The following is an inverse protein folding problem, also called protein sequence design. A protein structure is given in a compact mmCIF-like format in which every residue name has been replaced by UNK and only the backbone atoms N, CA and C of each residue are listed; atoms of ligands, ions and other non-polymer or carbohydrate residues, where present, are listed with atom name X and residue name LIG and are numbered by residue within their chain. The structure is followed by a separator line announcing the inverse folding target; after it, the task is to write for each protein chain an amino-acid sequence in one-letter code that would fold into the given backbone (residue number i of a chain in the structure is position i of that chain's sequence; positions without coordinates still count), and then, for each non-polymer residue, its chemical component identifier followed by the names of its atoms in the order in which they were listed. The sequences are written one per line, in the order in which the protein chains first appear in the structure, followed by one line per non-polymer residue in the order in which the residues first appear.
data_IF_847384574403
#
_entry.id   IF_847384574403
#
_cell.length_a   1.000
_cell.length_b   1.000
_cell.length_c   1.000
_cell.angle_alpha   90.00
_cell.angle_beta   90.00
_cell.angle_gamma   90.00
#
_symmetry.space_group_name_H-M   'P 1'
#
loop_
_entity.id
_entity.type
_entity.pdbx_description
1 polymer ?
#
# COMPACT_ATOMS: atom_id res chain seq x y z
N UNK A 1 2.72 -13.48 -14.61
CA UNK A 1 2.03 -14.18 -14.80
C UNK A 1 0.48 -14.20 -15.37
N UNK A 2 -0.50 -15.62 -15.82
CA UNK A 2 -1.47 -15.25 -17.23
C UNK A 2 -2.81 -15.24 -15.94
N UNK A 3 -3.58 -14.49 -15.42
CA UNK A 3 -4.67 -14.51 -15.08
C UNK A 3 -5.82 -15.01 -15.76
N UNK A 4 -6.76 -15.69 -15.47
CA UNK A 4 -8.12 -15.65 -15.82
C UNK A 4 -8.51 -14.24 -15.77
N UNK A 5 -9.53 -13.41 -16.26
CA UNK A 5 -10.06 -12.14 -16.24
C UNK A 5 -11.47 -12.87 -16.41
N UNK A 6 -12.23 -12.07 -15.67
CA UNK A 6 -13.67 -12.11 -15.62
C UNK A 6 -13.99 -10.55 -15.79
N UNK A 7 -15.17 -9.89 -15.76
CA UNK A 7 -15.79 -8.72 -15.79
C UNK A 7 -17.11 -8.73 -15.08
N UNK A 8 -17.31 -8.15 -14.06
CA UNK A 8 -18.35 -7.77 -13.14
C UNK A 8 -19.34 -6.82 -13.68
N UNK A 9 -20.46 -7.36 -13.58
CA UNK A 9 -21.06 -5.70 -13.45
C UNK A 9 -21.47 -4.88 -12.20
N UNK A 10 -21.43 -5.53 -11.09
CA UNK A 10 -20.66 -4.91 -9.54
C UNK A 10 -22.15 -4.43 -8.97
N UNK A 11 -22.00 -4.15 -7.99
CA UNK A 11 -23.26 -3.07 -7.27
C UNK A 11 -24.59 -2.54 -7.83
N UNK A 12 -23.50 -0.87 -8.98
CA UNK A 12 -24.68 -0.40 -9.34
C UNK A 12 -25.58 -1.09 -9.81
N UNK A 13 -25.40 -2.21 -11.00
CA UNK A 13 -25.89 -2.98 -12.12
C UNK A 13 -27.25 -3.95 -11.67
N UNK A 14 -27.19 -4.54 -10.08
CA UNK A 14 -28.11 -5.18 -9.55
C UNK A 14 -29.54 -5.03 -9.64
N UNK A 15 -30.00 -4.13 -10.07
CA UNK A 15 -31.38 -3.98 -10.58
C UNK A 15 -31.79 -4.34 -12.18
N UNK A 16 -30.90 -4.31 -12.89
CA UNK A 16 -30.45 -5.24 -14.30
C UNK A 16 -31.17 -6.18 -14.13
N UNK A 17 -31.94 -6.65 -15.24
CA UNK A 17 -32.72 -8.00 -15.34
C UNK A 17 -31.54 -9.30 -15.77
N UNK A 18 -30.80 -8.53 -16.48
CA UNK A 18 -29.36 -9.27 -17.15
C UNK A 18 -28.10 -9.35 -16.47
N UNK A 19 -28.08 -8.75 -14.85
CA UNK A 19 -27.16 -8.39 -14.33
C UNK A 19 -26.34 -9.83 -13.95
N UNK A 20 -27.15 -11.22 -13.96
CA UNK A 20 -26.05 -12.41 -13.51
C UNK A 20 -25.92 -13.18 -14.77
N UNK A 21 -26.50 -12.69 -15.89
CA UNK A 21 -26.37 -13.36 -17.19
C UNK A 21 -24.79 -13.58 -17.97
N UNK A 22 -24.35 -12.12 -17.96
CA UNK A 22 -23.36 -11.88 -18.76
C UNK A 22 -22.68 -12.73 -17.78
N UNK A 23 -22.08 -13.14 -16.04
CA UNK A 23 -21.12 -13.53 -15.75
C UNK A 23 -21.33 -15.06 -15.95
N UNK A 24 -22.23 -15.56 -15.36
CA UNK A 24 -22.75 -16.77 -15.85
C UNK A 24 -22.71 -17.42 -17.44
N UNK A 25 -22.44 -16.60 -18.26
CA UNK A 25 -22.19 -16.94 -19.69
C UNK A 25 -20.24 -16.71 -20.09
N UNK A 26 -19.94 -15.83 -19.16
CA UNK A 26 -18.64 -15.96 -19.11
C UNK A 26 -17.81 -17.50 -18.04
N UNK A 27 -18.27 -17.51 -17.28
CA UNK A 27 -17.99 -18.77 -16.61
C UNK A 27 -18.10 -20.09 -17.12
N UNK A 28 -19.20 -20.38 -17.97
CA UNK A 28 -19.23 -21.28 -19.12
C UNK A 28 -18.04 -22.09 -19.89
N UNK A 29 -17.24 -21.15 -19.71
CA UNK A 29 -15.72 -21.51 -20.82
C UNK A 29 -14.67 -21.34 -19.46
N UNK A 30 -14.83 -21.12 -18.56
CA UNK A 30 -13.83 -21.10 -17.39
C UNK A 30 -14.19 -22.20 -16.62
N UNK A 31 -12.91 -22.72 -16.40
CA UNK A 31 -12.72 -24.09 -15.78
C UNK A 31 -12.86 -23.89 -14.18
N UNK A 32 -13.73 -24.39 -13.34
CA UNK A 32 -14.46 -24.63 -12.25
C UNK A 32 -12.32 -24.63 -11.07
N UNK A 33 -11.30 -25.27 -11.67
CA UNK A 33 -10.19 -25.67 -11.36
C UNK A 33 -9.33 -23.97 -11.07
N UNK A 34 -9.96 -23.14 -12.17
CA UNK A 34 -8.77 -21.82 -12.19
C UNK A 34 -7.71 -21.63 -10.75
N UNK A 35 -6.94 -21.12 -10.51
CA UNK A 35 -6.51 -21.08 -9.82
C UNK A 35 -6.04 -19.34 -9.44
N UNK A 36 -5.59 -18.44 -10.22
CA UNK A 36 -5.57 -17.10 -10.66
C UNK A 36 -6.85 -16.56 -11.29
N UNK A 37 -7.13 -16.03 -10.63
CA UNK A 37 -8.64 -14.87 -10.94
C UNK A 37 -8.49 -13.80 -10.86
N UNK A 38 -8.10 -13.12 -12.02
CA UNK A 38 -8.63 -11.73 -11.96
C UNK A 38 -10.12 -10.83 -12.50
N UNK A 39 -10.48 -10.20 -11.45
CA UNK A 39 -11.54 -9.36 -11.70
C UNK A 39 -11.93 -7.98 -11.60
N UNK A 40 -12.37 -7.83 -12.52
CA UNK A 40 -11.33 -6.12 -13.42
C UNK A 40 -13.24 -5.32 -13.70
N UNK A 41 -13.25 -3.69 -13.73
CA UNK A 41 -14.13 -3.38 -14.03
C UNK A 41 -14.67 -2.28 -12.88
N UNK A 42 -15.42 -3.60 -11.89
CA UNK A 42 -15.85 -3.09 -10.42
C UNK A 42 -15.80 -4.57 -10.05
N UNK A 43 -16.06 -4.46 -8.46
CA UNK A 43 -15.83 -5.24 -7.42
C UNK A 43 -17.03 -6.10 -7.76
N UNK A 44 -17.36 -7.12 -7.44
CA UNK A 44 -18.89 -8.17 -7.75
C UNK A 44 -19.46 -7.58 -6.81
N UNK A 45 -20.72 -7.78 -6.99
CA UNK A 45 -22.43 -7.89 -5.61
C UNK A 45 -22.75 -8.66 -5.51
N UNK A 46 -23.27 -8.91 -4.33
CA UNK A 46 -23.36 -10.22 -3.38
C UNK A 46 -23.97 -11.21 -4.51
N UNK A 47 -25.11 -11.32 -5.04
CA UNK A 47 -25.64 -12.54 -6.25
C UNK A 47 -23.80 -12.81 -6.85
N UNK A 48 -23.45 -12.00 -7.46
CA UNK A 48 -22.11 -12.13 -8.17
C UNK A 48 -21.07 -13.22 -7.58
N UNK A 49 -20.95 -12.74 -6.17
CA UNK A 49 -20.20 -13.12 -5.34
C UNK A 49 -20.72 -14.52 -4.73
N UNK A 50 -22.06 -15.14 -4.83
CA UNK A 50 -22.63 -16.18 -4.72
C UNK A 50 -22.07 -17.19 -6.01
N UNK A 51 -22.24 -16.28 -7.58
CA UNK A 51 -22.13 -17.10 -8.66
C UNK A 51 -20.69 -17.42 -8.34
N UNK A 52 -19.80 -16.94 -8.15
CA UNK A 52 -18.41 -16.88 -8.17
C UNK A 52 -17.88 -17.51 -7.32
N UNK A 53 -18.24 -17.70 -5.73
CA UNK A 53 -18.27 -18.98 -5.13
C UNK A 53 -18.47 -20.57 -5.35
N UNK A 54 -20.41 -20.29 -5.97
CA UNK A 54 -20.65 -21.72 -6.38
C UNK A 54 -19.61 -22.18 -7.74
N UNK A 55 -19.10 -21.45 -8.74
CA UNK A 55 -18.53 -22.07 -9.64
C UNK A 55 -16.88 -22.45 -9.41
N UNK A 56 -15.80 -21.82 -8.49
CA UNK A 56 -14.89 -22.00 -8.24
C UNK A 56 -14.37 -22.69 -7.11
N UNK A 57 -13.95 -23.52 -6.91
CA UNK A 57 -13.44 -24.15 -5.72
C UNK A 57 -11.71 -23.92 -5.54
N UNK A 58 -10.93 -23.43 -6.82
CA UNK A 58 -9.42 -23.59 -6.25
C UNK A 58 -8.82 -22.50 -6.23
N UNK A 59 -9.03 -20.99 -6.47
CA UNK A 59 -8.94 -19.74 -6.52
C UNK A 59 -8.10 -19.62 -5.23
N UNK A 60 -6.40 -20.04 -5.54
CA UNK A 60 -5.47 -19.05 -4.63
C UNK A 60 -5.07 -17.66 -4.83
N UNK A 61 -4.89 -17.11 -5.77
CA UNK A 61 -4.43 -15.83 -6.42
C UNK A 61 -5.85 -15.23 -7.18
N UNK A 62 -5.95 -13.89 -5.98
CA UNK A 62 -7.12 -13.40 -6.25
C UNK A 62 -6.69 -11.46 -6.80
N UNK A 63 -6.96 -11.30 -7.77
CA UNK A 63 -6.76 -9.84 -8.02
C UNK A 63 -8.00 -8.97 -8.01
N UNK A 64 -8.52 -7.99 -7.28
CA UNK A 64 -10.03 -7.57 -7.38
C UNK A 64 -9.23 -5.96 -8.00
N UNK A 65 -9.87 -5.44 -9.09
CA UNK A 65 -9.95 -4.60 -9.94
C UNK A 65 -10.98 -3.16 -9.24
N UNK A 66 -10.67 -2.12 -8.62
CA UNK A 66 -11.87 -1.06 -8.59
C UNK A 66 -11.32 0.29 -9.05
N UNK A 67 -11.80 -0.17 -10.42
CA UNK A 67 -11.30 1.57 -11.57
C UNK A 67 -11.81 2.55 -11.70
N UNK A 68 -13.02 2.70 -10.75
CA UNK A 68 -14.00 3.58 -10.41
C UNK A 68 -14.28 4.46 -9.12
N UNK A 69 -13.46 5.37 -8.35
CA UNK A 69 -13.13 5.81 -7.15
C UNK A 69 -14.92 6.06 -6.55
N UNK A 70 -16.05 6.18 -7.30
CA UNK A 70 -17.42 6.40 -6.69
C UNK A 70 -18.46 4.94 -6.39
N UNK A 71 -17.45 3.92 -6.47
CA UNK A 71 -17.73 2.56 -6.42
C UNK A 71 -17.40 2.05 -5.13
N UNK A 72 -18.39 1.48 -4.00
CA UNK A 72 -17.76 0.93 -2.74
C UNK A 72 -17.45 -0.51 -3.46
N UNK A 73 -16.04 -0.59 -2.39
CA UNK A 73 -15.57 -2.09 -2.36
C UNK A 73 -16.19 -2.98 -1.42
N UNK A 74 -16.68 -3.64 -2.56
CA UNK A 74 -17.35 -4.88 -1.70
C UNK A 74 -16.49 -6.43 -2.10
N UNK A 75 -15.71 -6.35 -0.84
CA UNK A 75 -14.92 -7.58 -0.25
C UNK A 75 -14.92 -8.52 1.02
N UNK A 76 -16.62 -8.25 1.47
CA UNK A 76 -16.97 -8.86 2.59
C UNK A 76 -17.17 -10.13 2.21
N UNK A 77 -17.83 -10.58 1.36
CA UNK A 77 -18.19 -11.54 0.51
C UNK A 77 -17.56 -12.57 -0.47
N UNK A 78 -16.00 -12.23 -0.28
CA UNK A 78 -14.56 -13.50 -1.12
C UNK A 78 -15.34 -14.65 -0.77
N UNK A 79 -15.20 -15.86 -1.24
CA UNK A 79 -16.01 -16.90 -0.69
C UNK A 79 -14.91 -17.71 0.13
N UNK A 80 -15.48 -18.19 1.60
CA UNK A 80 -14.17 -18.20 2.55
C UNK A 80 -14.07 -20.11 1.99
N UNK A 81 -14.60 -20.40 1.36
CA UNK A 81 -13.73 -21.84 1.12
C UNK A 81 -12.74 -22.10 -0.19
N UNK A 82 -12.31 -20.38 -0.57
CA UNK A 82 -11.56 -20.70 -1.59
C UNK A 82 -9.77 -20.60 -1.36
N UNK A 83 -8.80 -21.39 -1.43
CA UNK A 83 -7.58 -21.91 -0.65
C UNK A 83 -6.97 -20.92 -0.98
N UNK A 84 -6.97 -19.20 -0.70
CA UNK A 84 -6.89 -18.20 -1.30
C UNK A 84 -5.31 -17.94 -0.14
N UNK A 85 -4.37 -17.53 -1.12
CA UNK A 85 -2.60 -17.31 -0.44
C UNK A 85 -2.11 -16.31 -1.18
N UNK A 86 -3.18 -14.99 -2.05
CA UNK A 86 -2.82 -14.19 -2.27
C UNK A 86 -3.65 -13.23 -2.67
N UNK A 87 -3.70 -12.11 -2.30
CA UNK A 87 -5.27 -10.94 -2.19
C UNK A 87 -4.25 -9.79 -3.24
N UNK A 88 -4.90 -9.24 -3.82
CA UNK A 88 -4.31 -7.84 -4.56
C UNK A 88 -5.81 -7.21 -4.22
N UNK A 89 -5.83 -6.30 -3.99
CA UNK A 89 -6.40 -5.01 -4.14
C UNK A 89 -5.66 -3.88 -4.94
N UNK A 90 -6.51 -3.40 -5.97
CA UNK A 90 -6.11 -2.70 -6.90
C UNK A 90 -7.08 -0.98 -6.67
N UNK A 91 -6.84 -0.13 -6.65
CA UNK A 91 -7.39 1.31 -6.85
C UNK A 91 -8.72 1.43 -5.68
N UNK A 92 -8.48 1.15 -4.78
CA UNK A 92 -9.38 1.38 -3.70
C UNK A 92 -9.53 2.85 -2.56
N UNK A 93 -9.82 3.63 -3.17
CA UNK A 93 -10.11 4.75 -2.28
C UNK A 93 -10.93 5.17 -1.35
N UNK A 94 -10.47 5.66 -0.24
CA UNK A 94 -11.19 5.66 1.30
C UNK A 94 -11.81 4.78 1.70
N UNK A 95 -11.80 3.38 1.20
CA UNK A 95 -12.99 2.10 1.50
C UNK A 95 -12.41 1.57 2.52
N UNK A 96 -13.60 1.01 3.24
CA UNK A 96 -13.28 0.11 4.92
C UNK A 96 -13.28 -1.57 3.85
N UNK A 97 -12.37 -1.94 4.05
CA UNK A 97 -11.58 -2.90 3.81
C UNK A 97 -12.09 -4.05 5.07
N UNK A 98 -13.36 -5.22 4.27
CA UNK A 98 -13.94 -5.64 5.57
C UNK A 98 -14.08 -7.36 5.42
N UNK A 99 -12.79 -7.82 4.37
CA UNK A 99 -13.14 -9.33 4.21
C UNK A 99 -12.35 -9.57 4.99
N UNK A 100 -12.74 -11.34 5.79
CA UNK A 100 -11.82 -11.80 6.54
C UNK A 100 -10.38 -12.25 6.29
N UNK A 101 -10.42 -12.53 4.88
CA UNK A 101 -8.88 -12.74 4.58
C UNK A 101 -7.54 -11.41 4.38
N UNK A 102 -7.80 -10.08 5.01
CA UNK A 102 -7.67 -9.09 5.33
C UNK A 102 -7.22 -9.24 6.97
N UNK A 103 -8.93 -8.68 7.43
CA UNK A 103 -8.86 -8.41 9.28
C UNK A 103 -8.31 -9.96 9.84
N UNK A 104 -8.42 -11.02 9.64
CA UNK A 104 -7.90 -12.07 10.11
C UNK A 104 -6.71 -12.57 9.96
N UNK A 105 -6.16 -12.05 8.71
CA UNK A 105 -5.02 -12.73 8.08
C UNK A 105 -5.09 -13.94 7.90
N UNK A 106 -5.45 -14.05 6.62
CA UNK A 106 -6.21 -15.59 6.47
C UNK A 106 -5.46 -16.15 4.82
N UNK A 107 -4.89 -14.71 4.32
CA UNK A 107 -3.97 -14.87 3.11
C UNK A 107 -2.27 -14.64 3.41
N UNK A 108 -1.36 -15.07 2.97
CA UNK A 108 0.24 -15.19 3.20
C UNK A 108 0.51 -13.76 2.44
N UNK A 109 -0.68 -13.50 1.53
CA UNK A 109 0.70 -12.41 0.62
C UNK A 109 -0.49 -11.94 0.63
N UNK A 110 -0.26 -10.03 0.78
CA UNK A 110 -1.19 -9.21 0.71
C UNK A 110 -1.00 -8.14 -0.31
N UNK A 111 -0.97 -7.87 -1.35
CA UNK A 111 -0.62 -6.74 -2.09
C UNK A 111 -1.75 -5.37 -2.28
N UNK A 112 -1.18 -4.09 -1.98
CA UNK A 112 -2.49 -3.29 -1.90
C UNK A 112 -1.76 -2.13 -2.95
N UNK A 113 -2.44 -2.01 -3.75
CA UNK A 113 -2.24 -1.38 -5.44
C UNK A 113 -2.94 -0.28 -5.29
N UNK A 114 -1.83 1.15 -5.85
CA UNK A 114 -3.30 2.33 -6.13
C UNK A 114 -4.31 2.59 -5.04
N UNK A 115 -3.92 2.14 -4.11
CA UNK A 115 -4.64 2.32 -3.08
C UNK A 115 -4.66 3.87 -1.90
N UNK A 116 -5.30 4.76 -1.73
CA UNK A 116 -5.77 5.70 -1.40
C UNK A 116 -6.92 5.48 0.09
N UNK A 117 -5.95 6.40 0.80
CA UNK A 117 -6.69 6.42 2.04
C UNK A 117 -7.65 5.13 2.48
N UNK A 118 -7.06 3.82 2.29
CA UNK A 118 -7.95 2.50 2.51
C UNK A 118 -8.20 2.76 4.12
N UNK A 119 -8.99 1.96 4.55
CA UNK A 119 -9.29 1.95 6.03
C UNK A 119 -9.74 0.49 6.30
N UNK A 120 -9.11 0.60 7.65
CA UNK A 120 -9.11 -0.85 7.92
C UNK A 120 -9.74 -0.71 9.61
N UNK A 121 -10.43 0.46 9.81
CA UNK A 121 -11.27 0.61 11.34
C UNK A 121 -12.20 2.08 10.59
N UNK A 122 -13.30 1.54 11.60
CA UNK A 122 -14.03 2.98 11.58
C UNK A 122 -15.44 3.03 11.00
N UNK A 123 -16.44 4.11 10.59
CA UNK A 123 -17.56 4.10 9.63
C UNK A 123 -17.76 2.88 8.52
N UNK A 124 -18.27 1.92 8.35
CA UNK A 124 -19.15 1.50 7.18
C UNK A 124 -18.99 2.90 5.91
N UNK A 125 -18.80 2.82 4.76
CA UNK A 125 -18.92 3.23 3.66
C UNK A 125 -20.02 4.26 3.47
N UNK A 126 -20.93 2.87 3.47
CA UNK A 126 -22.70 3.95 3.41
C UNK A 126 -22.67 4.95 4.70
N UNK A 127 -22.56 4.90 5.55
CA UNK A 127 -22.58 5.95 7.02
C UNK A 127 -21.36 6.76 7.15
N UNK A 128 -20.46 6.29 6.56
CA UNK A 128 -19.33 8.20 5.92
C UNK A 128 -20.38 8.76 4.92
N UNK A 129 -20.70 7.99 3.85
CA UNK A 129 -21.55 8.74 2.99
C UNK A 129 -22.39 9.93 3.24
N UNK A 130 -23.36 8.82 4.39
CA UNK A 130 -24.49 9.66 4.85
C UNK A 130 -24.16 11.04 5.77
N UNK A 131 -22.90 10.78 6.38
CA UNK A 131 -21.57 11.87 7.49
C UNK A 131 -21.75 12.90 6.97
N UNK A 132 -21.29 12.68 4.94
CA UNK A 132 -20.30 13.56 4.26
C UNK A 132 -21.62 14.21 4.25
N UNK A 133 -22.59 13.55 3.30
CA UNK A 133 -23.59 14.46 2.95
C UNK A 133 -24.80 15.41 4.28
N UNK A 134 -24.61 14.70 5.05
CA UNK A 134 -24.96 15.73 6.12
C UNK A 134 -24.08 17.26 5.94
N UNK A 135 -22.97 16.90 6.17
CA UNK A 135 -21.84 18.14 6.61
C UNK A 135 -21.92 19.02 5.22
N UNK A 136 -21.82 18.80 4.12
CA UNK A 136 -22.43 18.90 2.98
C UNK A 136 -23.79 19.90 3.22
N UNK A 137 -24.80 19.43 3.41
CA UNK A 137 -26.13 20.19 3.52
C UNK A 137 -25.93 21.31 4.57
N UNK A 138 -24.97 20.92 5.75
CA UNK A 138 -24.48 22.20 6.44
C UNK A 138 -23.99 23.41 6.32
N UNK A 139 -23.27 23.73 4.85
CA UNK A 139 -22.75 24.38 4.70
C UNK A 139 -21.05 23.71 5.22
N UNK A 140 -20.21 23.47 3.79
CA UNK A 140 -18.78 23.02 3.75
C UNK A 140 -18.27 23.50 4.84
N UNK A 141 -17.45 22.77 5.73
CA UNK A 141 -16.29 23.39 6.92
C UNK A 141 -14.95 24.00 6.29
N UNK A 142 -15.35 22.89 4.74
CA UNK A 142 -13.61 22.55 3.82
C UNK A 142 -13.97 23.89 2.76
N UNK A 143 -12.39 24.68 2.52
CA UNK A 143 -12.18 25.26 1.67
C UNK A 143 -12.69 24.41 0.53
N UNK A 144 -13.75 24.28 -0.35
CA UNK A 144 -14.20 23.60 -1.64
C UNK A 144 -13.22 24.22 -2.99
N UNK A 145 -11.96 23.36 -3.51
CA UNK A 145 -11.37 23.36 -4.50
C UNK A 145 -12.56 24.74 -5.60
N UNK A 146 -12.32 25.77 -6.05
CA UNK A 146 -12.71 26.91 -6.50
C UNK A 146 -12.71 26.26 -8.15
N UNK A 147 -13.17 25.36 -8.71
CA UNK A 147 -13.25 25.55 -10.05
C UNK A 147 -14.40 26.71 -10.61
N UNK A 148 -13.60 26.98 -11.27
CA UNK A 148 -14.28 28.68 -11.89
C UNK A 148 -14.80 28.05 -13.02
N UNK A 149 -16.09 27.28 -12.85
CA UNK A 149 -17.59 27.19 -13.88
C UNK A 149 -18.55 27.25 -13.18
N UNK A 150 -19.37 28.06 -13.36
CA UNK A 150 -21.08 27.96 -12.70
C UNK A 150 -21.57 26.77 -12.29
N UNK A 151 -21.71 26.24 -13.04
CA UNK A 151 -22.28 24.43 -13.07
C UNK A 151 -21.48 23.37 -12.66
N UNK A 152 -20.35 23.68 -11.93
CA UNK A 152 -19.41 22.50 -11.45
C UNK A 152 -20.29 22.33 -10.18
N UNK A 153 -20.78 21.37 -9.74
CA UNK A 153 -21.65 20.98 -8.77
C UNK A 153 -19.61 20.62 -7.95
N UNK A 154 -20.53 21.47 -6.49
CA UNK A 154 -19.04 21.31 -6.06
C UNK A 154 -18.88 20.16 -5.21
N UNK A 155 -17.79 18.76 -5.84
CA UNK A 155 -17.25 17.51 -5.45
C UNK A 155 -16.66 17.99 -3.92
N UNK A 156 -17.08 17.44 -3.01
CA UNK A 156 -16.17 17.37 -2.06
C UNK A 156 -15.77 16.35 -2.17
N UNK A 157 -14.54 16.19 -2.40
CA UNK A 157 -13.52 14.83 -2.79
C UNK A 157 -13.84 14.16 -1.49
N UNK A 158 -14.54 12.82 -1.37
CA UNK A 158 -14.64 11.58 -0.48
C UNK A 158 -13.40 11.55 0.24
N UNK A 159 -12.26 11.80 -0.55
CA UNK A 159 -11.17 11.19 0.33
C UNK A 159 -10.17 12.60 1.28
N UNK A 160 -11.08 13.72 0.91
CA UNK A 160 -11.00 15.04 1.90
C UNK A 160 -11.41 14.37 3.65
N UNK A 161 -12.52 14.18 2.98
CA UNK A 161 -13.61 14.30 4.22
C UNK A 161 -13.01 13.21 5.08
N UNK A 162 -12.52 11.13 4.62
CA UNK A 162 -11.59 10.50 4.90
C UNK A 162 -10.43 10.77 5.48
N UNK A 163 -9.69 11.87 4.97
CA UNK A 163 -8.83 12.42 5.74
C UNK A 163 -8.60 12.50 7.57
N UNK A 164 -10.17 13.47 6.95
CA UNK A 164 -10.06 14.34 8.35
C UNK A 164 -11.19 13.78 9.27
N UNK A 165 -11.72 12.39 8.93
CA UNK A 165 -12.45 11.55 9.74
C UNK A 165 -11.13 10.93 10.40
N UNK A 166 -10.47 10.47 9.83
CA UNK A 166 -9.26 9.27 9.89
C UNK A 166 -8.15 10.60 11.26
N UNK A 167 -8.12 11.44 11.06
CA UNK A 167 -6.99 12.29 11.87
C UNK A 167 -7.42 12.34 12.95
N UNK A 168 -8.81 12.00 13.37
CA UNK A 168 -9.70 12.41 14.56
C UNK A 168 -9.67 11.09 15.50
N UNK A 169 -9.19 9.79 14.62
CA UNK A 169 -9.02 8.43 15.57
C UNK A 169 -7.52 8.61 15.85
N UNK A 170 -6.76 9.11 14.94
CA UNK A 170 -4.97 8.97 15.73
C UNK A 170 -4.81 9.61 17.10
N UNK A 171 -5.83 10.29 17.96
CA UNK A 171 -5.95 11.20 19.51
C UNK A 171 -6.79 10.48 20.40
N UNK A 172 -7.61 9.17 19.92
CA UNK A 172 -8.07 8.49 20.48
C UNK A 172 -7.64 7.15 21.06
N UNK A 173 -8.16 6.37 22.25
CA UNK A 173 -7.69 5.60 22.74
C UNK A 173 -7.76 4.11 21.84
N UNK A 174 -6.70 3.74 20.88
CA UNK A 174 -6.88 2.32 20.59
C UNK A 174 -7.57 1.24 20.62
N UNK A 175 -9.03 1.38 21.01
CA UNK A 175 -9.90 0.26 21.11
C UNK A 175 -10.24 -0.23 19.82
N UNK A 176 -9.69 -1.85 19.97
CA UNK A 176 -9.93 -2.58 18.74
C UNK A 176 -11.59 -2.64 18.82
N UNK A 177 -11.78 -2.38 17.33
CA UNK A 177 -12.99 -3.06 17.52
C UNK A 177 -13.47 -4.72 17.55
N UNK A 178 -14.77 -5.59 17.97
CA UNK A 178 -14.76 -6.61 17.94
C UNK A 178 -14.06 -7.24 16.32
N UNK A 179 -14.91 -6.61 15.60
CA UNK A 179 -13.92 -7.22 14.40
C UNK A 179 -12.91 -7.39 13.86
N UNK A 180 -12.38 -6.10 14.62
CA UNK A 180 -10.70 -6.17 14.45
C UNK A 180 -10.09 -7.18 15.79
N UNK A 181 -10.60 -7.43 16.47
CA UNK A 181 -9.73 -8.53 17.16
C UNK A 181 -9.08 -9.84 16.57
N UNK A 182 -8.47 -9.71 17.39
CA UNK A 182 -6.57 -11.00 16.94
C UNK A 182 -8.07 -12.11 16.99
N UNK A 183 -7.68 -13.13 15.15
CA UNK A 183 -8.59 -14.52 15.60
C UNK A 183 -7.37 -15.19 16.81
N UNK A 184 -8.62 -16.10 16.97
CA UNK A 184 -8.43 -17.41 17.90
C UNK A 184 -7.39 -18.32 17.32
N UNK A 185 -7.06 -18.33 15.97
CA UNK A 185 -6.04 -19.07 15.48
C UNK A 185 -5.05 -18.66 14.39
N UNK A 186 -4.24 -19.42 13.60
CA UNK A 186 -2.86 -18.54 13.63
C UNK A 186 -3.15 -17.77 12.03
N UNK A 187 -2.32 -16.43 11.85
CA UNK A 187 -2.20 -15.23 11.12
C UNK A 187 -1.35 -15.66 10.56
N UNK A 188 -1.78 -16.05 8.95
CA UNK A 188 -0.99 -16.65 7.81
C UNK A 188 -0.21 -15.56 7.01
N UNK A 189 -0.94 -13.88 7.61
CA UNK A 189 -0.13 -13.14 6.60
C UNK A 189 1.43 -12.63 6.77
N UNK A 190 2.15 -12.96 6.61
CA UNK A 190 3.41 -13.00 6.11
C UNK A 190 4.27 -11.59 5.10
N UNK A 191 3.87 -11.99 4.30
CA UNK A 191 3.90 -10.89 3.23
C UNK A 191 2.84 -9.51 3.01
N UNK A 192 3.20 -8.49 3.19
CA UNK A 192 2.81 -7.03 2.83
C UNK A 192 3.31 -6.24 1.66
N UNK A 193 2.68 -6.03 0.50
CA UNK A 193 3.16 -5.18 -0.16
C UNK A 193 2.56 -4.14 -0.31
N UNK A 194 2.89 -2.60 -0.74
CA UNK A 194 1.55 -1.42 -0.20
C UNK A 194 2.65 -0.86 -2.03
N UNK A 195 2.01 -0.46 -3.04
CA UNK A 195 2.60 -0.05 -4.32
C UNK A 195 2.07 1.04 -4.40
N UNK A 196 2.36 2.44 -4.79
CA UNK A 196 2.07 3.81 -5.06
C UNK A 196 1.30 4.11 -3.94
N UNK A 197 0.20 5.46 -4.20
CA UNK A 197 -0.05 6.64 -3.48
C UNK A 197 -0.35 6.27 -1.47
N UNK A 198 0.48 7.15 -1.33
CA UNK A 198 0.45 7.04 0.25
C UNK A 198 0.66 6.18 1.12
N UNK A 199 1.72 5.41 0.60
CA UNK A 199 1.67 3.80 1.00
C UNK A 199 2.23 3.63 2.06
N UNK A 200 3.03 4.63 2.74
CA UNK A 200 3.19 4.73 4.89
C UNK A 200 2.40 5.15 5.09
N UNK A 201 1.13 5.89 4.92
CA UNK A 201 -0.30 6.19 5.60
C UNK A 201 -0.97 4.88 5.18
N UNK A 202 -1.41 4.27 4.77
CA UNK A 202 -1.81 2.82 4.24
C UNK A 202 -1.32 2.19 5.36
N UNK A 203 -0.15 1.56 5.34
CA UNK A 203 0.78 1.17 6.20
C UNK A 203 0.30 1.51 8.02
N UNK A 204 0.95 2.18 7.88
CA UNK A 204 0.61 3.34 9.49
C UNK A 204 -0.88 2.47 10.07
N UNK A 205 -1.89 3.39 9.07
CA UNK A 205 -3.29 2.64 9.19
C UNK A 205 -3.59 1.55 9.67
N UNK A 206 -3.01 0.46 8.70
CA UNK A 206 -3.29 -0.97 9.18
C UNK A 206 -2.44 -1.41 10.82
N UNK A 207 -1.20 -0.76 10.77
CA UNK A 207 -0.42 -0.79 11.96
C UNK A 207 -1.42 -0.57 13.26
N UNK A 208 -2.24 0.62 13.31
CA UNK A 208 -3.05 0.85 14.12
C UNK A 208 -4.34 0.26 14.18
N UNK A 209 -4.67 -0.27 13.07
CA UNK A 209 -6.31 -1.17 13.26
C UNK A 209 -5.75 -2.36 13.43
N UNK A 210 -4.90 -2.84 13.15
CA UNK A 210 -4.81 -4.36 12.80
C UNK A 210 -3.11 -4.62 13.15
N UNK A 211 -2.39 -4.40 14.63
CA UNK A 211 -1.67 -4.50 14.90
C UNK A 211 -0.62 -6.08 14.87
N UNK A 212 -1.93 -7.08 15.31
CA UNK A 212 -1.22 -8.29 15.78
C UNK A 212 -1.10 -9.22 14.07
N UNK A 213 -1.69 -8.34 12.60
CA UNK A 213 -1.29 -8.84 11.54
C UNK A 213 0.36 -8.38 11.39
N UNK A 214 0.36 -6.66 11.15
CA UNK A 214 1.80 -5.92 11.07
C UNK A 214 2.69 -6.27 11.65
N UNK A 215 2.65 -7.16 13.29
CA UNK A 215 3.57 -7.60 13.85
C UNK A 215 4.40 -9.20 13.30
N UNK A 216 3.16 -10.14 12.93
CA UNK A 216 3.45 -11.37 12.35
C UNK A 216 4.42 -10.84 10.83
N UNK A 217 4.74 -10.12 10.42
CA UNK A 217 5.61 -9.74 8.92
C UNK A 217 6.82 -10.11 8.71
N UNK A 218 6.96 -10.80 7.75
CA UNK A 218 8.22 -11.27 7.42
C UNK A 218 8.88 -10.96 6.21
N UNK A 219 8.14 -9.91 5.57
CA UNK A 219 8.44 -9.15 4.51
C UNK A 219 7.12 -7.89 4.25
N UNK A 220 8.02 -6.65 4.29
CA UNK A 220 7.12 -5.31 3.59
C UNK A 220 8.03 -4.79 2.83
N UNK A 221 7.37 -4.75 1.95
CA UNK A 221 7.48 -3.62 0.30
C UNK A 221 6.91 -2.73 0.62
N UNK A 222 7.47 -1.27 0.52
CA UNK A 222 6.73 -0.13 0.34
C UNK A 222 7.37 0.84 -0.73
N UNK A 223 6.55 1.07 -1.90
CA UNK A 223 7.15 1.44 -3.24
C UNK A 223 6.32 3.22 -3.49
N UNK A 224 6.35 4.31 -3.16
CA UNK A 224 5.33 5.16 -3.35
C UNK A 224 6.17 5.42 -5.16
N UNK A 225 5.88 6.57 -6.14
CA UNK A 225 6.62 7.27 -7.22
C UNK A 225 6.35 8.81 -7.18
N UNK A 226 5.55 9.13 -6.04
CA UNK A 226 6.00 10.81 -5.61
C UNK A 226 4.50 11.34 -6.06
N UNK A 227 3.46 10.74 -6.92
CA UNK A 227 1.95 10.79 -7.21
C UNK A 227 1.56 11.26 -5.41
N UNK A 228 1.58 12.72 -5.07
CA UNK A 228 0.05 12.95 -3.73
C UNK A 228 1.73 13.20 -2.54
N UNK A 229 1.15 13.60 -1.43
CA UNK A 229 1.81 13.67 -0.29
C UNK A 229 1.83 13.30 1.04
N UNK A 230 2.85 12.22 1.24
CA UNK A 230 2.86 11.96 2.81
C UNK A 230 2.69 13.36 3.84
N UNK A 231 1.53 12.86 4.72
CA UNK A 231 1.27 13.69 5.74
C UNK A 231 2.39 13.46 6.91
N UNK A 232 2.70 14.82 7.79
CA UNK A 232 3.74 14.64 9.10
C UNK A 232 3.63 14.02 9.93
N UNK A 233 2.33 13.29 9.78
CA UNK A 233 2.00 13.01 11.56
C UNK A 233 2.18 11.04 10.66
N UNK A 234 2.17 10.71 9.69
CA UNK A 234 2.05 9.46 9.22
C UNK A 234 3.54 9.57 9.49
N UNK A 235 4.26 10.17 8.73
CA UNK A 235 5.87 9.48 8.96
C UNK A 235 6.26 9.38 10.45
N UNK A 236 5.83 10.01 11.41
CA UNK A 236 5.97 10.20 12.84
C UNK A 236 5.33 8.51 13.11
N UNK A 237 4.06 8.30 12.74
CA UNK A 237 4.05 6.93 13.74
C UNK A 237 4.64 5.57 12.39
N UNK A 238 5.17 5.78 11.66
CA UNK A 238 6.01 5.13 10.54
C UNK A 238 7.63 4.95 11.32
N UNK A 239 8.11 6.04 11.98
CA UNK A 239 9.14 5.72 12.63
C UNK A 239 9.04 5.27 13.73
N UNK A 240 7.43 5.19 14.84
CA UNK A 240 7.06 4.48 16.01
C UNK A 240 7.03 3.06 15.96
N UNK A 241 6.63 2.55 14.40
CA UNK A 241 6.02 1.04 14.29
C UNK A 241 7.00 0.13 13.55
N UNK A 242 7.91 1.07 12.93
CA UNK A 242 8.74 0.07 12.17
C UNK A 242 10.32 -0.85 12.65
N UNK A 243 10.54 -0.15 13.76
CA UNK A 243 11.57 -0.34 14.99
C UNK A 243 10.38 -1.90 15.58
N UNK A 244 8.88 -2.05 15.75
CA UNK A 244 8.15 -2.99 16.51
C UNK A 244 8.62 -4.32 15.30
N UNK A 245 8.60 -4.13 14.10
CA UNK A 245 8.38 -5.39 13.59
C UNK A 245 9.55 -6.28 13.96
N UNK A 246 9.84 -6.72 14.63
CA UNK A 246 10.64 -7.92 15.25
C UNK A 246 11.22 -8.83 14.58
N UNK A 247 9.76 -9.81 13.89
CA UNK A 247 9.38 -10.99 13.16
C UNK A 247 10.13 -10.36 11.76
N UNK A 248 10.54 -9.10 10.68
CA UNK A 248 10.57 -8.94 9.93
C UNK A 248 11.92 -8.99 9.11
N UNK A 249 12.23 -10.10 8.39
CA UNK A 249 13.19 -10.42 7.83
C UNK A 249 13.84 -9.72 6.50
N UNK A 250 12.70 -9.05 5.71
CA UNK A 250 13.01 -8.58 4.46
C UNK A 250 12.11 -7.14 4.68
N UNK A 251 12.86 -6.13 4.10
CA UNK A 251 12.41 -4.58 4.07
C UNK A 251 12.48 -4.20 2.74
N UNK A 252 11.90 -3.72 1.98
CA UNK A 252 12.23 -2.89 0.82
C UNK A 252 11.13 -1.42 0.66
N UNK A 253 12.19 -0.88 0.62
CA UNK A 253 11.68 0.81 0.62
C UNK A 253 12.01 1.69 -0.65
N UNK A 254 11.13 1.42 -1.20
CA UNK A 254 11.36 2.60 -2.13
C UNK A 254 10.40 4.11 -2.58
N UNK A 255 10.98 4.75 -2.11
CA UNK A 255 10.26 6.19 -1.66
C UNK A 255 10.30 7.26 -2.84
N UNK A 256 9.42 7.85 -3.32
CA UNK A 256 10.25 8.89 -4.34
C UNK A 256 9.88 10.33 -3.58
N UNK A 257 9.09 10.64 -2.03
CA UNK A 257 9.26 11.18 -1.50
C UNK A 257 9.10 11.23 -0.35
N UNK A 258 9.59 11.26 0.81
CA UNK A 258 9.49 10.92 2.45
C UNK A 258 8.94 11.89 3.00
N UNK A 259 8.14 13.59 2.71
CA UNK A 259 7.18 14.31 3.08
C UNK A 259 8.58 15.33 3.48
N UNK A 260 9.04 14.84 4.45
CA UNK A 260 10.59 15.89 4.97
C UNK A 260 11.86 14.76 4.99
N UNK A 261 13.22 15.72 4.42
CA UNK A 261 14.18 15.03 4.57
C UNK A 261 15.01 15.13 5.53
N UNK A 262 14.22 15.56 7.29
CA UNK A 262 14.97 15.25 8.98
C UNK A 262 14.47 13.78 8.54
N UNK A 263 13.38 12.96 7.74
CA UNK A 263 12.94 11.79 8.27
C UNK A 263 13.81 10.57 7.53
N UNK A 264 14.48 11.29 6.39
CA UNK A 264 15.25 10.21 5.69
C UNK A 264 16.97 10.43 6.25
N UNK A 265 17.06 11.45 6.69
CA UNK A 265 18.68 11.72 7.41
C UNK A 265 18.62 11.02 8.19
N UNK A 266 17.47 10.27 9.34
CA UNK A 266 17.70 9.51 10.75
C UNK A 266 17.05 7.91 10.41
N UNK A 267 16.52 7.59 9.29
CA UNK A 267 15.58 6.69 8.89
C UNK A 267 16.47 5.14 9.09
N UNK A 268 17.92 4.78 9.11
CA UNK A 268 18.83 3.97 9.51
C UNK A 268 18.81 3.79 11.26
N UNK A 269 18.14 4.59 11.99
CA UNK A 269 18.04 4.33 13.62
C UNK A 269 16.42 3.85 13.59
N UNK A 270 15.92 3.50 12.83
CA UNK A 270 14.07 2.93 13.25
C UNK A 270 14.21 1.40 11.60
N UNK A 271 15.44 1.13 11.32
CA UNK A 271 15.29 -0.31 10.79
C UNK A 271 14.95 -1.12 12.00
N UNK A 272 14.20 -2.37 11.48
CA UNK A 272 13.93 -3.52 12.65
C UNK A 272 15.18 -3.86 12.50
N UNK A 273 14.97 -4.55 14.01
CA UNK A 273 16.91 -4.79 14.55
C UNK A 273 17.03 -6.13 13.70
N UNK A 274 15.78 -7.30 13.59
CA UNK A 274 16.17 -8.29 12.94
C UNK A 274 16.31 -8.79 11.83
N UNK A 275 16.39 -7.59 10.88
CA UNK A 275 16.31 -7.89 9.19
C UNK A 275 17.69 -9.24 8.68
N UNK A 276 17.50 -9.50 7.42
CA UNK A 276 18.32 -10.31 6.90
C UNK A 276 18.44 -9.91 5.69
N UNK A 277 17.55 -8.86 4.85
CA UNK A 277 17.43 -8.40 3.91
C UNK A 277 16.81 -6.75 3.60
N UNK A 278 17.70 -5.97 3.59
CA UNK A 278 17.35 -4.25 2.91
C UNK A 278 17.54 -4.28 1.93
N UNK A 279 16.40 -3.65 0.87
CA UNK A 279 16.06 -2.82 -0.18
C UNK A 279 15.75 -1.43 0.04
N UNK A 280 16.98 -0.51 0.07
CA UNK A 280 16.56 0.86 0.54
C UNK A 280 16.81 1.56 -0.99
N UNK A 281 15.83 2.21 -1.28
CA UNK A 281 15.83 3.29 -2.57
C UNK A 281 15.60 4.81 -1.91
N UNK A 282 16.06 5.50 -2.17
CA UNK A 282 15.85 6.83 -1.64
C UNK A 282 16.60 8.19 -2.37
N UNK A 283 15.95 9.51 -1.79
CA UNK A 283 16.65 10.75 -2.72
C UNK A 283 18.15 10.95 -2.20
N UNK A 284 18.55 11.03 -3.91
CA UNK A 284 19.54 11.57 -3.68
C UNK A 284 20.50 13.22 -3.42
N UNK A 285 19.70 13.64 -2.50
CA UNK A 285 20.13 14.70 -2.00
C UNK A 285 20.86 14.60 -0.33
N UNK A 286 20.14 12.94 -0.38
CA UNK A 286 20.59 12.32 1.07
C UNK A 286 22.36 12.24 0.86
N UNK A 287 22.95 12.70 0.14
CA UNK A 287 24.61 13.29 0.02
C UNK A 287 24.72 14.07 0.89
N UNK A 288 24.12 15.01 0.45
CA UNK A 288 24.44 16.32 0.70
C UNK A 288 23.66 16.86 2.65
N UNK A 289 23.02 15.43 3.23
CA UNK A 289 23.43 16.19 4.26
C UNK A 289 24.02 16.21 5.41
N UNK A 290 24.09 16.86 6.37
CA UNK A 290 25.08 16.59 7.58
C UNK A 290 25.00 15.35 8.36
N UNK A 291 23.89 15.25 7.87
CA UNK A 291 23.79 13.24 8.82
C UNK A 291 24.30 12.54 7.95
N UNK A 292 25.04 12.87 6.54
CA UNK A 292 25.51 11.29 5.59
C UNK A 292 26.27 10.69 6.39
N UNK A 293 27.47 11.80 6.93
CA UNK A 293 28.36 10.85 7.72
C UNK A 293 27.93 9.90 8.55
N UNK A 294 26.53 10.06 9.49
CA UNK A 294 26.02 9.36 10.71
C UNK A 294 25.42 8.09 9.99
N UNK A 295 25.03 8.10 8.40
CA UNK A 295 24.62 6.66 7.86
C UNK A 295 25.64 5.78 7.59
N UNK A 296 27.15 6.64 7.38
CA UNK A 296 28.07 5.50 6.91
C UNK A 296 28.69 5.05 8.51
N UNK A 297 28.62 5.70 9.68
CA UNK A 297 29.08 5.18 11.32
C UNK A 297 28.19 4.18 11.27
N UNK A 298 26.61 4.67 11.10
CA UNK A 298 25.90 3.34 11.42
C UNK A 298 25.91 2.21 10.84
N UNK A 299 26.18 2.27 9.50
CA UNK A 299 26.55 1.06 8.71
C UNK A 299 27.69 0.48 9.38
N UNK A 300 28.77 0.67 9.76
CA UNK A 300 30.15 0.13 10.13
C UNK A 300 29.63 -0.56 11.32
N UNK A 301 28.99 -0.05 12.12
CA UNK A 301 28.04 -0.53 13.67
C UNK A 301 28.08 -1.92 13.50
N UNK A 302 28.60 -2.67 14.24
CA UNK A 302 27.26 -4.40 14.43
C UNK A 302 26.53 -4.60 14.46
N UNK A 303 26.12 -3.56 15.72
CA UNK A 303 24.90 -3.52 16.56
C UNK A 303 24.11 -2.89 15.58
N UNK A 304 24.20 -2.19 14.37
CA UNK A 304 22.94 -1.69 13.16
C UNK A 304 23.17 -2.92 12.41
N UNK A 305 21.73 -3.76 12.54
CA UNK A 305 21.40 -4.91 11.44
C UNK A 305 22.13 -6.10 11.48
N UNK A 306 22.28 -6.56 13.29
CA UNK A 306 23.69 -7.53 13.41
C UNK A 306 23.15 -8.95 12.22
N UNK A 307 22.28 -9.04 11.70
CA UNK A 307 21.97 -10.27 11.20
C UNK A 307 21.78 -9.64 9.45
N UNK A 308 21.95 -8.96 8.94
CA UNK A 308 21.78 -8.51 7.59
C UNK A 308 22.65 -9.18 6.71
N UNK A 309 22.52 -9.71 5.53
CA UNK A 309 22.98 -10.38 4.91
C UNK A 309 22.79 -10.45 3.00
N UNK A 310 21.83 -9.64 2.72
CA UNK A 310 21.64 -8.97 1.78
C UNK A 310 21.26 -7.18 1.99
N UNK A 311 21.79 -6.38 1.44
CA UNK A 311 21.76 -5.74 1.04
C UNK A 311 21.55 -4.96 -0.61
N UNK A 312 20.71 -3.95 -0.90
CA UNK A 312 20.44 -3.18 -1.75
C UNK A 312 20.75 -1.20 -1.37
N UNK A 313 21.30 -0.78 -1.63
CA UNK A 313 21.30 0.64 -1.08
C UNK A 313 21.30 2.02 -2.69
N UNK A 314 20.53 2.60 -2.62
CA UNK A 314 20.10 3.36 -4.17
C UNK A 314 20.06 4.67 -3.86
N UNK A 315 20.46 5.83 -3.84
CA UNK A 315 20.13 6.96 -4.31
C UNK A 315 20.25 7.95 -5.20
N UNK A 316 18.87 8.12 -6.21
CA UNK A 316 18.49 8.21 -7.49
C UNK A 316 17.17 9.10 -7.45
N UNK A 317 16.72 8.99 -6.62
CA UNK A 317 15.31 9.83 -6.77
C UNK A 317 15.31 11.12 -6.31
N UNK A 318 14.59 12.22 -7.17
CA UNK A 318 14.99 13.93 -7.26
C UNK A 318 13.76 14.10 -7.69
N UNK A 319 13.41 15.61 -6.95
CA UNK A 319 12.18 16.43 -7.16
C UNK A 319 12.41 17.24 -6.76
N UNK A 320 12.01 18.25 -7.93
CA UNK A 320 11.58 19.79 -7.88
C UNK A 320 10.56 20.10 -6.78
N UNK A 321 11.10 21.00 -5.30
CA UNK A 321 9.99 21.31 -4.53
C UNK A 321 8.64 21.93 -4.75
N UNK A 322 8.83 22.35 -5.90
CA UNK A 322 7.85 23.47 -6.46
C UNK A 322 6.65 22.49 -7.70
N UNK A 323 7.60 21.61 -8.29
CA UNK A 323 6.84 20.80 -9.77
C UNK A 323 6.30 19.42 -8.65
N UNK A 324 5.72 18.83 -8.26
CA UNK A 324 4.99 17.45 -7.67
C UNK A 324 4.56 16.72 -8.69
N UNK A 325 4.19 17.58 -9.80
CA UNK A 325 3.28 16.38 -10.96
C UNK A 325 4.43 16.03 -12.29
N UNK A 326 5.52 16.67 -12.46
CA UNK A 326 6.70 15.84 -13.36
C UNK A 326 7.79 15.10 -12.62
N UNK A 327 7.80 14.07 -12.94
CA UNK A 327 9.30 13.50 -13.11
C UNK A 327 10.36 14.51 -13.31
N UNK A 328 11.33 15.31 -12.93
CA UNK A 328 12.53 15.59 -13.39
C UNK A 328 13.36 14.89 -12.80
N UNK A 329 13.89 14.44 -14.32
CA UNK A 329 15.08 13.91 -13.97
C UNK A 329 15.74 14.74 -13.13
N UNK A 330 16.81 13.94 -11.95
CA UNK A 330 18.08 14.99 -11.25
C UNK A 330 19.32 14.56 -12.39
N UNK A 331 19.57 16.13 -12.78
CA UNK A 331 20.98 16.67 -12.61
C UNK A 331 21.80 15.19 -13.08
N UNK A 332 22.45 15.36 -14.17
CA UNK A 332 23.38 14.34 -13.91
C UNK A 332 24.34 13.94 -13.03
N UNK A 333 25.20 15.59 -13.08
CA UNK A 333 26.23 15.47 -11.57
C UNK A 333 26.00 15.33 -10.42
N UNK A 334 24.38 15.02 -10.08
CA UNK A 334 23.94 15.05 -8.64
C UNK A 334 23.66 13.48 -8.89
N UNK A 335 23.66 12.88 -9.50
CA UNK A 335 23.20 11.15 -10.34
C UNK A 335 24.17 10.66 -9.44
N UNK A 336 25.57 11.12 -10.10
CA UNK A 336 26.60 10.91 -10.41
C UNK A 336 27.31 10.90 -8.95
N UNK A 337 27.21 12.07 -8.43
CA UNK A 337 27.99 12.02 -6.71
C UNK A 337 27.10 11.11 -5.95
N UNK A 338 25.76 11.06 -6.10
CA UNK A 338 24.90 10.02 -5.35
C UNK A 338 25.11 8.91 -6.08
N UNK A 339 25.23 8.15 -6.78
CA UNK A 339 25.72 6.67 -7.14
C UNK A 339 27.35 6.50 -6.63
N UNK A 340 28.15 7.73 -6.44
CA UNK A 340 29.73 7.49 -5.77
C UNK A 340 29.55 7.35 -4.41
N UNK A 341 28.86 8.16 -3.94
CA UNK A 341 28.30 8.04 -2.36
C UNK A 341 27.57 6.58 -1.74
N UNK A 342 27.01 5.92 -2.80
CA UNK A 342 26.74 4.91 -2.55
C UNK A 342 27.93 3.52 -2.32
N UNK A 343 29.16 4.13 -2.66
CA UNK A 343 30.35 2.95 -2.57
C UNK A 343 30.53 2.64 -1.32
N UNK A 344 30.79 3.94 -0.65
CA UNK A 344 31.55 3.93 0.87
C UNK A 344 30.37 2.92 1.77
N UNK A 345 29.20 3.07 1.75
CA UNK A 345 27.71 1.91 2.55
C UNK A 345 27.99 0.53 1.84
N UNK A 346 28.68 0.37 0.60
CA UNK A 346 28.73 -0.98 -0.52
C UNK A 346 30.21 -1.87 0.46
N UNK A 347 31.25 -0.73 0.62
CA UNK A 347 32.79 -1.29 1.18
C UNK A 347 32.46 -1.83 2.79
N UNK A 348 31.90 -1.00 3.41
CA UNK A 348 31.63 -1.40 5.07
C UNK A 348 30.44 -2.59 5.02
N UNK A 349 29.34 -2.83 3.82
CA UNK A 349 28.68 -4.27 3.69
C UNK A 349 29.57 -4.99 3.38
N UNK A 350 30.08 -4.98 2.32
CA UNK A 350 31.55 -6.03 1.70
C UNK A 350 32.49 -6.49 3.14
N UNK A 351 32.84 -5.62 3.85
CA UNK A 351 34.16 -6.06 5.25
C UNK A 351 33.44 -6.47 6.29
N UNK A 352 31.69 -6.30 6.15
CA UNK A 352 31.05 -7.15 7.39
C UNK A 352 30.56 -8.33 6.67
N UNK A 353 30.80 -9.08 5.81
CA UNK A 353 30.68 -10.06 4.84
C UNK A 353 28.62 -10.07 4.00
N UNK A 354 28.54 -8.84 4.09
CA UNK A 354 27.12 -8.40 3.19
C UNK A 354 26.95 -8.76 1.98
N UNK A 355 26.40 -9.31 1.27
CA UNK A 355 25.96 -9.60 -0.58
C UNK A 355 25.39 -7.94 -0.96
N UNK A 356 26.13 -7.43 -1.46
CA UNK A 356 25.27 -6.45 -2.25
C UNK A 356 24.70 -7.17 -3.51
N UNK A 357 23.20 -7.26 -3.98
CA UNK A 357 21.97 -6.99 -4.86
C UNK A 357 21.97 -6.04 -5.72
N UNK A 358 20.98 -5.99 -6.86
CA UNK A 358 20.94 -5.11 -7.52
C UNK A 358 19.23 -4.94 -7.40
N UNK A 359 18.67 -3.80 -7.35
CA UNK A 359 17.59 -3.57 -7.06
C UNK A 359 16.50 -4.85 -8.25
N UNK A 360 15.94 -5.41 -6.80
CA UNK A 360 14.66 -5.80 -8.27
C UNK A 360 13.52 -5.45 -8.71
N UNK A 361 14.12 -5.71 -10.48
CA UNK A 361 12.89 -5.62 -10.77
C UNK A 361 11.43 -6.08 -10.75
N UNK A 362 10.66 -4.96 -10.54
CA UNK A 362 9.28 -4.79 -10.22
C UNK A 362 8.91 -5.45 -11.53
N UNK A 363 8.36 -6.84 -11.31
CA UNK A 363 7.56 -7.65 -12.55
C UNK A 363 5.83 -7.43 -13.14
N UNK A 364 5.32 -6.55 -12.13
CA UNK A 364 4.07 -6.61 -12.29
C UNK A 364 3.61 -6.19 -13.66
N UNK A 365 4.35 -5.31 -14.51
CA UNK A 365 3.58 -5.01 -15.51
C UNK A 365 2.67 -3.74 -15.88
N UNK A 366 1.88 -3.23 -14.64
CA UNK A 366 0.88 -2.53 -14.33
C UNK A 366 1.90 -1.31 -13.75
N UNK A 367 2.34 -1.11 -12.53
CA UNK A 367 3.51 -0.35 -12.27
C UNK A 367 4.44 0.13 -13.33
N UNK A 368 3.96 1.43 -14.20
CA UNK A 368 5.37 1.81 -14.84
C UNK A 368 7.14 1.08 -14.31
N UNK A 369 7.73 1.30 -14.62
CA UNK A 369 8.90 1.56 -14.55
C UNK A 369 8.94 2.92 -13.80
N UNK A 370 9.98 2.90 -12.60
CA UNK A 370 9.99 3.78 -11.44
C UNK A 370 10.86 5.03 -12.27
N UNK A 371 10.78 4.96 -13.33
CA UNK A 371 11.72 5.87 -14.26
C UNK A 371 12.30 4.34 -15.53
N UNK A 372 12.26 4.59 -16.36
CA UNK A 372 13.35 4.35 -17.66
C UNK A 372 14.00 3.96 -17.34
N UNK A 373 15.24 4.48 -16.39
CA UNK A 373 16.63 4.87 -16.52
C UNK A 373 17.59 3.68 -15.96
N UNK A 374 16.87 2.75 -16.00
CA UNK A 374 18.00 1.40 -15.60
C UNK A 374 17.95 0.38 -16.32
#
# INVERSE_FOLDING_TARGET
MTYTSIKVQGPPEVSKSDHETHLQAQLQSIPKTTKELLITVHTPSDPEWAILGAHFSSVRILRLESHNREYKLNNKLIPLHWPLQQLTLYSTFGQLTQTPFVRKGLVGHLILFYDYYLRFKGLPNDKLSEEEQYTLRKGPKFPSAKFNKPNDKKLVDFTSFVADHMHRFLGETLNIEPENEPPAGPINLHTLEIWEYDSVDVFCRMAMALPHLVENLQTLLLRYTGMGKSEPLTMGCFRAFLPALTNLKTLDLKFADFGDMSTVEIMYKFFPPDLTTLFFRGPALLIESEHWADWLRAFESPDLLPQLQRLTFVLDIHYEYWCREVDIAAPEEILGRAREACEPPYEIARKRGITIESIPIDDDGQAGPMDDRW
#
